data_IF_219817259988
#
_entry.id   IF_219817259988
#
_cell.length_a   1.000
_cell.length_b   1.000
_cell.length_c   1.000
_cell.angle_alpha   90.00
_cell.angle_beta   90.00
_cell.angle_gamma   90.00
#
_symmetry.space_group_name_H-M   'P 1'
#
loop_
_entity.id
_entity.type
_entity.pdbx_description
1 polymer ?
#
# COMPACT_ATOMS: atom_id res chain seq x y z
N UNK A 1 -8.02 22.13 3.26
CA UNK A 1 -8.45 20.91 3.34
C UNK A 1 -8.05 20.41 4.75
N UNK A 2 -9.25 19.65 5.18
CA UNK A 2 -8.82 19.05 6.88
C UNK A 2 -7.87 17.56 7.00
N UNK A 3 -7.20 18.14 8.10
CA UNK A 3 -5.93 17.05 8.47
C UNK A 3 -6.49 15.63 7.81
N UNK A 4 -7.96 14.93 7.89
CA UNK A 4 -7.82 13.54 7.16
C UNK A 4 -7.95 13.77 6.05
N UNK A 5 -8.47 14.96 5.01
CA UNK A 5 -7.91 15.05 3.73
C UNK A 5 -6.76 14.72 3.32
N UNK A 6 -5.65 15.51 3.94
CA UNK A 6 -4.49 15.52 3.67
C UNK A 6 -3.93 13.56 3.79
N UNK A 7 -4.24 13.41 4.92
CA UNK A 7 -3.59 11.89 5.52
C UNK A 7 -4.23 11.05 4.63
N UNK A 8 -5.51 11.34 3.71
CA UNK A 8 -6.27 10.12 2.50
C UNK A 8 -5.20 10.57 0.98
N UNK A 9 -5.00 11.95 1.34
CA UNK A 9 -3.42 11.84 0.00
C UNK A 9 -2.69 11.38 -0.20
N UNK A 10 -2.36 11.85 1.21
CA UNK A 10 -0.58 10.79 1.66
C UNK A 10 -0.96 9.29 1.47
N UNK A 11 -1.80 8.92 2.13
CA UNK A 11 -2.44 7.01 2.22
C UNK A 11 -2.22 6.79 0.71
N UNK A 12 -3.04 7.84 -0.15
CA UNK A 12 -2.62 7.85 -1.77
C UNK A 12 -1.74 7.38 -2.45
N UNK A 13 -0.73 8.84 -2.18
CA UNK A 13 0.69 8.64 -2.91
C UNK A 13 1.29 7.42 -2.22
N UNK A 14 1.62 6.99 -1.39
CA UNK A 14 1.66 6.03 -0.65
C UNK A 14 1.43 4.24 -1.24
N UNK A 15 0.06 4.35 -1.69
CA UNK A 15 0.05 2.90 -2.28
C UNK A 15 0.33 3.14 -3.67
N UNK A 16 0.52 4.30 -4.51
CA UNK A 16 0.66 4.75 -5.66
C UNK A 16 2.27 4.41 -5.71
N UNK A 17 2.91 4.59 -4.47
CA UNK A 17 4.67 4.32 -4.78
C UNK A 17 5.00 2.50 -4.98
N UNK A 18 3.96 2.67 -3.75
CA UNK A 18 3.82 0.58 -3.35
C UNK A 18 3.31 -0.32 -4.80
N UNK A 19 2.66 0.16 -5.73
CA UNK A 19 2.39 -0.14 -7.32
C UNK A 19 3.63 0.23 -7.86
N UNK A 20 3.76 1.86 -7.71
CA UNK A 20 5.38 1.65 -8.50
C UNK A 20 6.61 0.33 -8.51
N UNK A 21 7.05 0.65 -7.39
CA UNK A 21 7.86 -0.40 -6.63
C UNK A 21 7.83 -2.19 -6.91
N UNK A 22 6.49 -2.42 -6.95
CA UNK A 22 6.10 -3.78 -7.53
C UNK A 22 6.11 -3.99 -8.82
N UNK A 23 5.24 -3.41 -9.71
CA UNK A 23 6.28 -2.89 -11.41
C UNK A 23 7.26 -3.32 -11.80
N UNK A 24 7.95 -2.39 -11.27
CA UNK A 24 9.90 -2.54 -11.69
C UNK A 24 10.56 -3.94 -10.47
N UNK A 25 9.72 -4.57 -9.60
CA UNK A 25 10.74 -5.47 -8.65
C UNK A 25 10.50 -6.98 -9.59
N UNK A 26 10.20 -7.35 -10.79
CA UNK A 26 9.94 -8.53 -11.29
C UNK A 26 11.95 -8.39 -11.55
N UNK A 27 12.47 -9.61 -11.44
CA UNK A 27 13.56 -9.71 -11.64
C UNK A 27 13.81 -9.95 -13.54
N UNK A 28 14.54 -9.95 -13.88
CA UNK A 28 15.37 -10.19 -15.20
C UNK A 28 15.91 -11.14 -15.37
N UNK A 29 14.69 -13.03 -15.66
CA UNK A 29 15.14 -13.81 -15.92
C UNK A 29 16.41 -14.11 -16.59
N UNK A 30 16.41 -13.12 -17.74
CA UNK A 30 17.45 -13.73 -18.46
C UNK A 30 18.65 -13.44 -18.14
N UNK A 31 18.56 -12.62 -17.62
CA UNK A 31 20.19 -12.14 -17.35
C UNK A 31 20.88 -13.20 -16.05
N UNK A 32 20.07 -13.96 -15.52
CA UNK A 32 19.98 -14.17 -14.00
C UNK A 32 20.86 -15.94 -14.21
N UNK A 33 22.03 -16.42 -13.81
CA UNK A 33 22.53 -17.59 -14.07
C UNK A 33 21.67 -18.89 -13.47
N UNK A 34 21.21 -19.88 -13.87
CA UNK A 34 20.38 -21.11 -13.68
C UNK A 34 20.47 -21.23 -12.14
N UNK A 35 21.42 -21.34 -11.48
CA UNK A 35 21.81 -21.78 -10.72
C UNK A 35 21.40 -21.03 -9.28
N UNK A 36 21.59 -19.62 -10.21
CA UNK A 36 21.22 -18.65 -9.14
C UNK A 36 19.58 -18.24 -8.77
N UNK A 37 18.75 -19.03 -9.47
CA UNK A 37 17.38 -18.21 -10.42
C UNK A 37 16.61 -18.75 -8.49
N UNK A 38 17.07 -19.81 -8.27
CA UNK A 38 16.58 -20.53 -6.90
C UNK A 38 16.18 -19.45 -5.76
N UNK A 39 17.67 -19.12 -5.48
CA UNK A 39 18.11 -18.26 -5.09
C UNK A 39 17.49 -16.82 -4.77
N UNK A 40 17.62 -16.05 -6.36
CA UNK A 40 16.83 -14.85 -6.59
C UNK A 40 15.66 -14.91 -6.16
N UNK A 41 14.44 -15.96 -6.50
CA UNK A 41 13.40 -16.62 -6.74
C UNK A 41 12.82 -16.32 -5.18
N UNK A 42 13.54 -16.76 -4.10
CA UNK A 42 13.18 -16.64 -2.83
C UNK A 42 13.08 -15.01 -2.36
N UNK A 43 14.21 -14.16 -3.26
CA UNK A 43 14.42 -13.20 -2.70
C UNK A 43 13.40 -12.25 -2.70
N UNK A 44 12.92 -12.32 -4.22
CA UNK A 44 11.77 -11.64 -4.97
C UNK A 44 10.37 -12.16 -4.21
N UNK A 45 10.23 -13.14 -3.90
CA UNK A 45 8.91 -13.58 -3.37
C UNK A 45 8.98 -12.97 -1.56
N UNK A 46 9.83 -13.02 -0.80
CA UNK A 46 10.29 -11.95 0.42
C UNK A 46 9.88 -10.46 0.27
N UNK A 47 10.62 -9.90 -0.72
CA UNK A 47 10.32 -8.57 -1.24
C UNK A 47 8.62 -8.30 -1.67
N UNK A 48 8.15 -9.33 -2.67
CA UNK A 48 6.51 -9.31 -2.56
C UNK A 48 5.68 -8.96 -1.22
N UNK A 49 6.04 -10.28 -0.52
CA UNK A 49 5.60 -10.23 1.06
C UNK A 49 5.63 -8.72 1.14
N UNK A 50 6.74 -8.32 1.91
CA UNK A 50 7.21 -7.24 2.19
C UNK A 50 5.90 -6.23 2.06
N UNK A 51 5.80 -5.74 0.44
CA UNK A 51 4.95 -4.91 -0.55
C UNK A 51 3.79 -5.46 -0.02
N UNK A 52 2.91 -6.73 0.29
CA UNK A 52 1.74 -7.23 0.44
C UNK A 52 1.08 -6.87 1.93
N UNK A 53 2.56 -7.00 2.53
CA UNK A 53 2.12 -6.57 4.05
C UNK A 53 1.51 -4.94 4.09
N UNK A 54 2.67 -4.14 3.19
CA UNK A 54 2.74 -2.84 3.63
C UNK A 54 1.41 -2.26 2.33
N UNK A 55 1.18 -2.87 1.28
CA UNK A 55 -0.12 -2.63 0.90
C UNK A 55 -1.65 -2.56 1.75
N UNK A 56 -1.70 -4.14 2.48
CA UNK A 56 -2.51 -4.38 3.12
C UNK A 56 -2.88 -3.26 4.71
N UNK A 57 -1.89 -2.82 4.78
CA UNK A 57 -1.82 -1.92 6.41
C UNK A 57 -2.43 -0.61 5.74
N UNK A 58 -1.45 -0.14 5.01
CA UNK A 58 -2.42 1.34 3.82
C UNK A 58 -3.83 1.28 3.55
N UNK A 59 -4.00 -0.08 3.20
CA UNK A 59 -5.37 0.15 2.29
C UNK A 59 -6.43 -0.15 3.95
N UNK A 60 -6.17 -0.44 5.14
CA UNK A 60 -6.37 -0.51 6.04
C UNK A 60 -6.71 0.76 6.83
N UNK A 61 -5.31 1.76 6.49
CA UNK A 61 -5.50 3.17 7.29
C UNK A 61 -6.36 4.04 6.19
N UNK A 62 -6.75 3.87 4.89
CA UNK A 62 -7.24 4.53 4.04
C UNK A 62 -9.01 3.86 4.19
N UNK A 63 -9.15 2.69 4.75
CA UNK A 63 -10.72 2.42 5.52
C UNK A 63 -10.88 3.33 6.78
N UNK A 64 -10.03 3.43 7.52
CA UNK A 64 -10.31 3.74 8.72
C UNK A 64 -10.56 5.74 8.67
N UNK A 65 -9.69 6.27 8.09
CA UNK A 65 -10.03 7.50 7.41
C UNK A 65 -11.09 7.62 6.93
N UNK A 66 -11.75 7.29 5.71
CA UNK A 66 -13.34 6.94 5.60
C UNK A 66 -14.21 6.68 6.61
N UNK A 67 -14.03 5.83 7.28
CA UNK A 67 -14.91 5.67 8.51
C UNK A 67 -14.76 6.69 9.73
N UNK A 68 -13.79 7.57 10.21
CA UNK A 68 -13.79 8.55 11.03
C UNK A 68 -14.29 9.49 10.18
N UNK A 69 -14.28 10.22 9.08
CA UNK A 69 -14.91 11.23 8.49
C UNK A 69 -16.47 10.54 8.37
N UNK A 70 -17.02 9.45 8.06
CA UNK A 70 -18.58 9.27 7.92
C UNK A 70 -19.09 9.37 9.52
N UNK A 71 -18.35 9.19 10.64
CA UNK A 71 -18.72 9.46 11.53
C UNK A 71 -18.78 10.71 12.13
N UNK A 72 -17.69 11.87 12.03
CA UNK A 72 -17.92 13.10 12.04
C UNK A 72 -18.70 13.69 11.34
N UNK A 73 -19.51 12.99 10.02
CA UNK A 73 -20.53 13.76 9.65
C UNK A 73 -22.05 13.93 10.11
N UNK A 74 -21.76 12.18 10.25
CA UNK A 74 -23.20 11.57 11.15
C UNK A 74 -23.21 12.61 12.85
N UNK A 75 -22.55 12.80 13.75
CA UNK A 75 -22.26 13.95 14.46
C UNK A 75 -22.52 14.93 14.16
N UNK A 76 -22.06 15.95 13.06
CA UNK A 76 -22.51 16.97 12.71
C UNK A 76 -24.02 17.02 11.74
N UNK A 77 -24.41 15.55 11.52
CA UNK A 77 -26.32 16.28 11.23
C UNK A 77 -27.36 15.77 11.97
N UNK A 78 -26.26 15.00 13.09
CA UNK A 78 -27.83 14.52 14.34
C UNK A 78 -27.70 15.09 15.73
N UNK A 79 -25.82 15.89 15.80
CA UNK A 79 -25.82 16.09 16.89
C UNK A 79 -26.42 17.52 17.10
N UNK A 80 -27.38 18.33 16.61
CA UNK A 80 -28.67 18.81 17.03
C UNK A 80 -29.66 18.30 17.67
#
# INVERSE_FOLDING_TARGET
MTIRQQEFADLMAKLDDIEQALAQSAPDWSSIPAFKKPMVAIQAAEQAKSHIDTTVTTIKAITLNFHQRLTELEEAQHGQ
#
